data_IF_206483623155
#
_entry.id   IF_206483623155
#
_cell.length_a   1.000
_cell.length_b   1.000
_cell.length_c   1.000
_cell.angle_alpha   90.00
_cell.angle_beta   90.00
_cell.angle_gamma   90.00
#
_symmetry.space_group_name_H-M   'P 1'
#
loop_
_entity.id
_entity.type
_entity.pdbx_description
1 polymer ?
#
# COMPACT_ATOMS: atom_id res chain seq x y z
N UNK A 1 -56.88 9.25 -48.22
CA UNK A 1 -56.18 10.05 -48.28
C UNK A 1 -54.93 9.82 -47.40
N UNK A 2 -53.86 8.48 -47.61
CA UNK A 2 -53.57 7.98 -46.34
C UNK A 2 -52.03 8.38 -46.04
N UNK A 3 -51.68 8.92 -45.12
CA UNK A 3 -50.36 9.37 -44.63
C UNK A 3 -49.68 8.16 -44.42
N UNK A 4 -48.68 7.40 -44.45
CA UNK A 4 -47.92 6.27 -43.98
C UNK A 4 -46.88 7.47 -43.12
N UNK A 5 -46.57 6.93 -42.02
CA UNK A 5 -45.59 7.37 -40.93
C UNK A 5 -44.42 6.13 -40.79
N UNK A 6 -43.69 6.57 -41.49
CA UNK A 6 -42.53 5.30 -41.58
C UNK A 6 -40.82 6.03 -41.17
N UNK A 7 -40.74 5.86 -39.87
CA UNK A 7 -39.66 6.27 -39.42
C UNK A 7 -39.04 5.16 -38.15
N UNK A 8 -38.62 4.13 -38.41
CA UNK A 8 -38.33 3.73 -36.97
C UNK A 8 -36.41 3.29 -37.45
N UNK A 9 -36.04 4.26 -36.93
CA UNK A 9 -34.87 4.93 -36.62
C UNK A 9 -33.98 3.55 -35.29
N UNK A 10 -33.41 2.94 -36.25
CA UNK A 10 -32.84 2.08 -35.13
C UNK A 10 -31.50 2.57 -34.81
N UNK A 11 -31.51 2.70 -33.35
CA UNK A 11 -30.29 3.01 -32.48
C UNK A 11 -28.74 2.45 -32.97
N UNK A 12 -27.86 3.05 -33.45
CA UNK A 12 -26.47 2.26 -33.95
C UNK A 12 -26.04 2.70 -32.41
N UNK A 13 -25.83 1.34 -32.88
CA UNK A 13 -24.73 0.45 -31.55
C UNK A 13 -23.42 0.90 -31.06
N UNK A 14 -23.05 1.96 -30.46
CA UNK A 14 -22.01 2.18 -30.47
C UNK A 14 -21.13 1.07 -29.72
N UNK A 15 -20.10 0.85 -30.39
CA UNK A 15 -18.95 -0.03 -30.27
C UNK A 15 -18.01 0.49 -29.43
N UNK A 16 -18.41 0.41 -28.20
CA UNK A 16 -17.19 1.05 -27.32
C UNK A 16 -15.83 -0.20 -27.57
N UNK A 17 -14.70 0.77 -28.10
CA UNK A 17 -13.82 -0.24 -28.30
C UNK A 17 -12.84 0.09 -27.01
N UNK A 18 -12.69 -1.41 -26.19
CA UNK A 18 -12.33 -1.59 -24.82
C UNK A 18 -10.83 -0.97 -25.81
N UNK A 19 -9.83 0.08 -25.15
CA UNK A 19 -8.89 -0.02 -25.37
C UNK A 19 -8.19 -0.89 -24.59
N UNK A 20 -7.49 -2.22 -24.50
CA UNK A 20 -7.03 -3.00 -23.01
C UNK A 20 -5.19 -2.03 -22.34
N UNK A 21 -5.62 -1.66 -21.35
CA UNK A 21 -3.97 -1.12 -20.43
C UNK A 21 -2.95 -1.42 -21.00
N UNK A 22 -2.76 -0.44 -21.31
CA UNK A 22 -0.79 -0.58 -22.14
C UNK A 22 -0.44 -0.56 -21.06
N UNK A 23 0.93 -1.16 -21.41
CA UNK A 23 2.28 -0.74 -20.08
C UNK A 23 2.74 0.28 -20.61
N UNK A 24 3.41 1.15 -19.97
CA UNK A 24 4.24 2.28 -20.83
C UNK A 24 5.49 2.04 -19.94
N UNK A 25 6.28 1.67 -21.82
CA UNK A 25 7.34 1.17 -21.73
C UNK A 25 8.74 2.00 -21.62
N UNK A 26 8.33 3.26 -21.78
CA UNK A 26 9.24 4.47 -22.18
C UNK A 26 8.95 5.83 -21.35
N UNK A 27 10.03 6.52 -20.92
CA UNK A 27 9.55 7.97 -20.40
C UNK A 27 10.35 8.90 -21.13
N UNK A 28 9.63 9.96 -21.94
CA UNK A 28 10.55 10.59 -22.81
C UNK A 28 11.48 11.58 -21.31
N UNK A 29 12.72 12.56 -21.38
CA UNK A 29 13.08 13.11 -20.76
C UNK A 29 12.29 14.26 -19.89
N UNK A 30 11.36 14.93 -21.04
CA UNK A 30 10.65 15.88 -20.51
C UNK A 30 9.79 14.71 -19.73
N UNK A 31 9.21 13.80 -19.64
CA UNK A 31 8.03 13.10 -19.07
C UNK A 31 8.29 12.76 -17.93
N UNK A 32 10.01 12.35 -17.47
CA UNK A 32 10.64 12.06 -16.59
C UNK A 32 11.01 13.15 -15.46
N UNK A 33 11.41 14.11 -16.12
CA UNK A 33 11.30 15.41 -15.12
C UNK A 33 9.93 16.01 -14.74
N UNK A 34 9.15 15.99 -15.43
CA UNK A 34 7.69 16.13 -14.98
C UNK A 34 7.41 14.70 -13.72
N UNK A 35 7.20 13.84 -14.10
CA UNK A 35 7.30 12.85 -13.38
C UNK A 35 7.65 13.24 -11.69
N UNK A 36 8.91 13.53 -11.89
CA UNK A 36 9.80 13.86 -10.65
C UNK A 36 9.54 15.21 -9.91
N UNK A 37 9.25 15.84 -10.69
CA UNK A 37 8.66 17.40 -10.25
C UNK A 37 7.19 17.06 -9.26
N UNK A 38 5.77 16.08 -10.09
CA UNK A 38 5.03 15.86 -9.96
C UNK A 38 5.18 15.22 -8.18
N UNK A 39 6.19 13.84 -8.54
CA UNK A 39 6.13 13.10 -7.25
C UNK A 39 6.95 13.76 -5.88
N UNK A 40 8.04 14.51 -6.34
CA UNK A 40 8.33 15.53 -5.37
C UNK A 40 7.47 16.69 -4.54
N UNK A 41 6.84 17.23 -5.36
CA UNK A 41 6.00 17.57 -4.73
C UNK A 41 4.79 17.89 -4.23
N UNK A 42 4.36 16.13 -4.41
CA UNK A 42 3.54 15.40 -3.77
C UNK A 42 4.08 14.93 -2.80
N UNK A 43 4.83 14.40 -2.40
CA UNK A 43 5.75 13.93 -1.21
C UNK A 43 5.60 15.19 -0.23
N UNK A 44 6.75 16.60 -0.56
CA UNK A 44 6.65 17.69 0.05
C UNK A 44 5.62 18.29 0.69
N UNK A 45 4.22 17.75 -0.48
CA UNK A 45 2.99 18.62 0.39
C UNK A 45 2.47 17.73 1.67
N UNK A 46 2.58 16.32 1.23
CA UNK A 46 2.80 15.02 2.39
C UNK A 46 3.36 15.35 3.44
N UNK A 47 4.68 15.71 3.67
CA UNK A 47 5.68 16.30 4.66
C UNK A 47 5.10 17.73 5.92
N UNK A 48 4.84 18.23 4.51
CA UNK A 48 4.28 20.12 5.53
C UNK A 48 3.01 19.48 6.27
N UNK A 49 2.17 18.88 5.34
CA UNK A 49 1.06 18.49 5.73
C UNK A 49 1.14 17.75 6.90
N UNK A 50 1.79 17.16 7.25
CA UNK A 50 1.99 16.24 8.84
C UNK A 50 2.61 17.11 9.66
N UNK A 51 3.69 17.89 9.14
CA UNK A 51 4.30 18.84 10.15
C UNK A 51 3.40 20.59 11.08
N UNK A 52 2.38 20.24 10.10
CA UNK A 52 1.48 20.97 10.12
C UNK A 52 -0.23 20.49 10.64
N UNK A 53 0.30 19.25 11.09
CA UNK A 53 -1.15 18.75 11.26
C UNK A 53 -2.38 18.79 10.79
N UNK A 54 -2.00 19.15 9.25
CA UNK A 54 -2.64 19.34 8.49
C UNK A 54 -3.48 17.94 7.28
N UNK A 55 -3.06 16.85 7.46
CA UNK A 55 -3.27 15.99 7.06
C UNK A 55 -4.70 15.14 6.57
N UNK A 56 -5.55 15.82 7.79
CA UNK A 56 -6.52 15.49 7.27
C UNK A 56 -7.19 13.74 8.10
N UNK A 57 -8.59 13.84 7.95
CA UNK A 57 -9.05 11.87 8.41
C UNK A 57 -8.56 11.31 7.64
N UNK A 58 -7.99 10.14 8.04
CA UNK A 58 -7.71 9.03 7.46
C UNK A 58 -8.12 8.82 5.79
N UNK A 59 -9.67 8.58 5.67
CA UNK A 59 -10.25 8.29 4.43
C UNK A 59 -9.63 9.33 3.44
N UNK A 60 -9.56 10.51 3.56
CA UNK A 60 -8.72 11.97 3.50
C UNK A 60 -7.28 11.70 2.59
N UNK A 61 -6.33 10.78 3.56
CA UNK A 61 -5.27 10.71 3.59
C UNK A 61 -4.83 9.85 2.21
N UNK A 62 -5.79 8.49 2.31
CA UNK A 62 -5.67 6.91 1.88
C UNK A 62 -6.13 7.57 0.25
N UNK A 63 -6.73 9.01 0.16
CA UNK A 63 -7.29 8.76 -1.02
C UNK A 63 -6.41 9.95 -1.90
N UNK A 64 -5.23 10.25 -0.81
CA UNK A 64 -4.49 10.56 -1.22
C UNK A 64 -2.98 9.60 -1.26
N UNK A 65 -2.54 9.25 -1.15
CA UNK A 65 -1.59 7.93 -0.57
C UNK A 65 -1.74 6.97 -1.90
N UNK A 66 -3.00 6.47 -2.31
CA UNK A 66 -2.86 5.87 -3.44
C UNK A 66 -3.26 5.84 -4.59
N UNK A 67 -3.55 6.74 -5.15
CA UNK A 67 -2.47 7.52 -6.62
C UNK A 67 -1.55 7.60 -6.76
N UNK A 68 -0.89 7.95 -5.39
CA UNK A 68 0.50 8.31 -5.86
C UNK A 68 1.42 6.66 -5.65
N UNK A 69 0.61 5.87 -5.16
CA UNK A 69 1.31 4.51 -5.22
C UNK A 69 0.83 4.38 -6.45
N UNK A 70 -0.55 4.06 -7.20
CA UNK A 70 -0.14 3.86 -8.50
C UNK A 70 0.71 4.68 -9.41
N UNK A 71 1.06 5.71 -9.69
CA UNK A 71 1.84 6.13 -10.20
C UNK A 71 2.90 6.05 -10.07
N UNK A 72 3.26 5.72 -8.81
CA UNK A 72 4.96 5.12 -8.69
C UNK A 72 5.02 4.09 -8.98
N UNK A 73 3.55 3.07 -9.22
CA UNK A 73 4.14 1.50 -9.72
C UNK A 73 3.56 1.29 -11.18
N UNK A 74 3.90 2.27 -11.89
CA UNK A 74 3.62 2.97 -13.12
C UNK A 74 4.63 3.21 -14.16
N UNK A 75 5.60 3.44 -12.86
CA UNK A 75 6.98 3.38 -13.26
C UNK A 75 7.84 2.70 -14.24
N UNK A 76 8.28 2.68 -15.47
CA UNK A 76 8.67 1.69 -15.95
C UNK A 76 9.48 0.55 -15.40
N UNK A 77 9.29 -0.41 -15.28
CA UNK A 77 10.36 -1.61 -15.11
C UNK A 77 11.76 -1.41 -15.66
N UNK A 78 11.76 -1.03 -16.35
CA UNK A 78 13.22 -1.12 -17.45
C UNK A 78 13.99 0.25 -16.93
N UNK A 79 15.46 -0.56 -17.32
CA UNK A 79 16.41 0.78 -17.68
C UNK A 79 16.20 1.60 -18.17
N UNK A 80 16.71 3.35 -17.95
CA UNK A 80 17.37 3.63 -16.21
C UNK A 80 16.20 3.47 -15.70
N UNK A 81 14.76 3.37 -15.68
CA UNK A 81 13.93 3.69 -14.82
C UNK A 81 13.58 2.81 -13.98
N UNK A 82 14.01 1.68 -13.48
CA UNK A 82 13.76 1.13 -12.11
C UNK A 82 14.48 1.73 -10.71
N UNK A 83 15.25 2.52 -10.91
CA UNK A 83 16.20 3.33 -9.84
C UNK A 83 15.07 3.86 -9.67
N UNK A 84 14.34 4.87 -10.01
CA UNK A 84 13.61 5.79 -9.72
C UNK A 84 12.11 5.26 -9.44
N UNK A 85 11.41 4.29 -9.52
CA UNK A 85 10.63 3.40 -9.74
C UNK A 85 10.94 3.15 -8.19
N UNK A 86 12.07 2.54 -7.79
CA UNK A 86 12.58 1.68 -6.45
C UNK A 86 12.36 3.07 -5.63
N UNK A 87 13.21 3.79 -5.64
CA UNK A 87 13.33 4.81 -4.80
C UNK A 87 12.27 5.83 -4.34
N UNK A 88 11.66 5.83 -5.25
CA UNK A 88 9.95 6.41 -4.82
C UNK A 88 9.17 5.30 -4.21
N UNK A 89 9.19 4.37 -4.62
CA UNK A 89 8.68 3.29 -3.39
C UNK A 89 9.00 3.05 -2.17
N UNK A 90 10.44 2.95 -1.93
CA UNK A 90 11.26 3.40 -1.17
C UNK A 90 10.51 4.24 0.21
N UNK A 91 10.90 5.28 -0.15
CA UNK A 91 10.37 6.47 0.26
C UNK A 91 8.88 6.81 0.67
N UNK A 92 7.69 6.12 -0.18
CA UNK A 92 6.41 6.06 0.12
C UNK A 92 5.95 5.24 1.20
N UNK A 93 6.71 3.94 0.90
CA UNK A 93 6.92 2.67 2.15
C UNK A 93 7.44 3.07 3.42
N UNK A 94 8.66 4.25 3.14
CA UNK A 94 8.64 4.54 4.93
C UNK A 94 8.05 5.41 5.59
N UNK A 95 6.99 6.45 4.64
CA UNK A 95 6.30 7.28 5.41
C UNK A 95 4.48 7.23 5.69
N UNK A 96 4.15 5.96 4.73
CA UNK A 96 3.02 5.56 4.54
C UNK A 96 2.98 5.21 6.72
N UNK A 97 2.89 4.49 7.08
CA UNK A 97 2.94 4.31 8.26
C UNK A 97 2.65 5.12 9.20
N UNK A 98 3.98 6.14 8.99
CA UNK A 98 4.13 6.98 10.06
C UNK A 98 2.54 7.99 9.81
N UNK A 99 2.01 8.64 8.83
CA UNK A 99 1.49 9.47 8.23
C UNK A 99 0.20 8.52 8.75
N UNK A 100 -0.24 7.03 8.64
CA UNK A 100 -1.54 6.33 9.09
C UNK A 100 -1.28 6.34 10.77
N UNK A 101 -0.45 6.06 11.49
CA UNK A 101 -0.38 6.26 13.04
C UNK A 101 0.11 7.21 13.98
N UNK A 102 0.42 8.39 12.57
CA UNK A 102 -0.17 9.87 13.43
C UNK A 102 -1.55 10.68 13.75
N UNK A 103 -2.44 9.62 12.69
CA UNK A 103 -3.79 9.87 12.64
C UNK A 103 -4.61 9.17 13.57
N UNK A 104 -5.98 9.56 14.56
CA UNK A 104 -6.83 8.67 14.85
C UNK A 104 -7.55 7.82 14.05
N UNK A 105 -7.89 6.49 14.31
CA UNK A 105 -8.75 5.94 13.05
C UNK A 105 -9.92 6.42 13.04
N UNK A 106 -11.01 7.07 14.33
CA UNK A 106 -12.17 7.47 14.45
C UNK A 106 -11.96 9.19 14.10
N UNK A 107 -13.19 9.78 13.08
CA UNK A 107 -13.44 10.77 13.45
C UNK A 107 -14.07 11.39 14.55
N UNK A 108 -14.07 12.77 14.57
CA UNK A 108 -14.78 13.11 15.52
C UNK A 108 -16.33 13.77 15.39
N UNK A 109 -17.27 13.03 16.43
CA UNK A 109 -18.87 13.63 15.96
C UNK A 109 -19.25 12.13 16.14
N UNK A 110 -19.05 11.29 16.54
CA UNK A 110 -19.93 9.64 16.82
C UNK A 110 -20.93 9.96 17.85
N UNK A 111 -22.53 9.52 17.35
CA UNK A 111 -23.77 9.68 18.13
C UNK A 111 -23.34 8.30 19.35
N UNK A 112 -23.21 7.32 18.51
CA UNK A 112 -23.16 5.81 18.97
C UNK A 112 -22.16 5.39 19.86
N UNK A 113 -21.84 4.15 20.00
CA UNK A 113 -20.48 3.56 19.78
C UNK A 113 -20.55 2.52 19.07
N UNK A 114 -21.54 1.86 18.19
CA UNK A 114 -21.83 1.11 16.82
C UNK A 114 -21.56 1.87 16.02
N UNK A 115 -21.84 3.26 15.73
CA UNK A 115 -21.29 4.05 14.67
C UNK A 115 -19.72 4.57 14.59
N UNK A 116 -19.58 4.24 15.92
CA UNK A 116 -17.81 4.65 15.98
C UNK A 116 -17.07 3.33 15.01
N UNK A 117 -17.89 2.12 16.57
CA UNK A 117 -16.80 0.63 15.77
C UNK A 117 -17.20 0.65 14.19
N UNK A 118 -18.18 1.05 13.36
CA UNK A 118 -18.73 0.51 12.35
C UNK A 118 -17.56 1.60 11.15
N UNK A 119 -17.33 2.88 12.17
CA UNK A 119 -16.54 3.62 11.13
C UNK A 119 -14.71 3.36 11.01
N UNK A 120 -14.65 2.94 12.13
CA UNK A 120 -13.21 2.16 12.80
C UNK A 120 -12.84 1.35 11.74
N UNK A 121 -13.93 0.09 11.82
CA UNK A 121 -13.68 -1.60 11.02
C UNK A 121 -14.10 -1.26 9.76
N UNK A 122 -14.01 0.00 9.40
CA UNK A 122 -14.35 0.32 7.34
C UNK A 122 -13.05 0.82 7.36
N UNK A 123 -12.24 1.95 7.85
CA UNK A 123 -11.19 2.53 8.07
C UNK A 123 -9.70 1.63 8.07
N UNK A 124 -9.54 1.09 8.96
CA UNK A 124 -8.75 -0.42 9.44
C UNK A 124 -8.97 -1.00 7.72
N UNK A 125 -10.03 -1.55 7.58
CA UNK A 125 -9.75 -2.14 5.91
C UNK A 125 -9.46 -1.31 5.12
N UNK A 126 -9.44 -0.10 4.76
CA UNK A 126 -9.15 0.81 3.67
C UNK A 126 -7.43 1.15 3.84
N UNK A 127 -7.16 1.25 5.43
CA UNK A 127 -5.47 1.01 5.68
C UNK A 127 -5.08 -0.35 5.41
N UNK A 128 -5.55 -1.94 5.21
CA UNK A 128 -5.04 -2.63 5.39
C UNK A 128 -4.95 -2.96 3.67
N UNK A 129 -6.09 -2.81 2.90
CA UNK A 129 -6.35 -2.60 1.22
C UNK A 129 -5.02 -1.84 0.69
N UNK A 130 -4.78 -0.49 1.16
CA UNK A 130 -3.42 -0.30 0.63
C UNK A 130 -2.28 -0.53 1.44
N UNK A 131 -1.96 -0.69 2.25
CA UNK A 131 -0.85 -1.85 2.55
C UNK A 131 -0.53 -3.28 1.94
N UNK A 132 -1.87 -4.02 1.65
CA UNK A 132 -1.81 -4.90 0.33
C UNK A 132 -1.41 -4.39 -0.78
N UNK A 133 -1.84 -4.04 -1.47
CA UNK A 133 -1.57 -3.07 -2.73
C UNK A 133 0.02 -2.46 -2.72
N UNK A 134 0.17 -2.21 -1.23
CA UNK A 134 1.80 -1.39 -1.47
C UNK A 134 2.85 -3.33 -1.77
N UNK A 135 2.30 -4.35 -0.69
CA UNK A 135 2.78 -5.28 -1.13
C UNK A 135 3.03 -5.97 -2.33
N UNK A 136 1.91 -5.98 -2.92
CA UNK A 136 1.82 -6.20 -4.16
C UNK A 136 2.80 -5.53 -5.56
N UNK A 137 2.69 -4.58 -5.03
CA UNK A 137 3.35 -3.30 -5.80
C UNK A 137 4.71 -4.01 -5.91
N UNK A 138 5.56 -4.37 -4.22
CA UNK A 138 6.12 -4.32 -4.41
C UNK A 138 7.26 -5.87 -4.85
N UNK A 139 6.23 -6.83 -4.36
CA UNK A 139 6.58 -8.06 -5.50
C UNK A 139 6.68 -8.27 -6.92
N UNK A 140 5.79 -7.05 -7.57
CA UNK A 140 5.94 -6.98 -8.76
C UNK A 140 7.50 -5.87 -8.95
N UNK A 141 7.69 -5.06 -8.19
CA UNK A 141 9.55 -4.54 -8.67
C UNK A 141 10.64 -5.53 -8.35
N UNK A 142 10.09 -6.23 -6.91
CA UNK A 142 11.13 -7.12 -7.32
C UNK A 142 11.40 -8.44 -7.96
N UNK A 143 10.07 -8.94 -8.88
CA UNK A 143 10.70 -9.67 -10.31
C UNK A 143 10.54 -8.80 -11.38
N UNK A 144 10.63 -7.58 -11.48
CA UNK A 144 10.98 -6.61 -12.64
C UNK A 144 10.01 -6.64 -13.42
N UNK A 145 8.75 -7.01 -12.62
CA UNK A 145 7.14 -6.76 -13.42
C UNK A 145 6.59 -5.30 -13.47
N UNK A 146 6.18 -5.06 -14.88
CA UNK A 146 5.30 -4.13 -15.10
C UNK A 146 4.15 -3.82 -14.08
N UNK A 147 3.52 -2.50 -13.71
CA UNK A 147 2.19 -2.55 -13.35
C UNK A 147 0.89 -1.58 -14.50
N UNK A 148 -0.38 -2.40 -14.30
CA UNK A 148 -1.45 -2.07 -14.88
C UNK A 148 -2.21 -1.52 -13.49
N UNK A 149 -2.34 -0.21 -13.37
CA UNK A 149 -3.60 0.16 -12.79
C UNK A 149 -5.15 -0.19 -12.98
N UNK A 150 -5.57 0.12 -11.60
CA UNK A 150 -6.93 -0.72 -11.72
C UNK A 150 -7.93 0.21 -12.68
N UNK A 151 -8.68 -0.41 -13.32
CA UNK A 151 -9.74 0.19 -14.59
C UNK A 151 -10.43 1.56 -13.31
N UNK A 152 -10.35 2.98 -13.93
CA UNK A 152 -11.31 3.92 -13.51
C UNK A 152 -12.36 3.98 -13.87
N UNK A 153 -13.00 3.64 -12.22
CA UNK A 153 -14.58 3.11 -12.59
C UNK A 153 -15.64 4.77 -12.98
N UNK A 154 -14.89 5.79 -13.77
CA UNK A 154 -15.66 6.99 -13.95
C UNK A 154 -16.30 8.02 -12.29
N UNK A 155 -15.58 7.43 -11.19
CA UNK A 155 -16.14 7.35 -9.95
C UNK A 155 -15.54 8.43 -9.42
N UNK A 156 -15.95 9.25 -8.69
CA UNK A 156 -15.75 10.45 -7.40
C UNK A 156 -14.82 10.39 -6.71
N UNK A 157 -14.59 11.91 -7.03
CA UNK A 157 -12.95 11.92 -6.94
C UNK A 157 -12.39 11.63 -5.49
N UNK A 158 -12.75 10.96 -4.81
CA UNK A 158 -12.79 10.55 -2.98
C UNK A 158 -12.63 8.91 -2.84
N UNK A 159 -12.77 7.83 -3.99
CA UNK A 159 -12.52 6.53 -3.66
C UNK A 159 -11.32 6.54 -4.01
N UNK A 160 -10.80 5.48 -2.92
CA UNK A 160 -9.27 4.54 -2.58
C UNK A 160 -9.04 3.81 -4.13
N UNK A 161 -8.36 4.51 -4.88
CA UNK A 161 -7.56 3.16 -5.92
C UNK A 161 -7.16 2.22 -5.56
N UNK A 162 -7.72 1.15 -4.93
CA UNK A 162 -7.03 0.46 -5.09
C UNK A 162 -7.16 -0.80 -5.91
N UNK A 163 -6.41 -1.89 -5.98
CA UNK A 163 -6.36 -2.89 -7.73
C UNK A 163 -5.50 -2.49 -8.17
N UNK A 164 -4.92 -3.33 -9.14
CA UNK A 164 -3.74 -3.36 -10.32
C UNK A 164 -3.25 -4.61 -10.16
N UNK A 165 -2.33 -5.12 -11.67
CA UNK A 165 -2.02 -6.36 -12.20
C UNK A 165 -0.47 -6.07 -12.21
N UNK A 166 0.31 -6.96 -11.65
CA UNK A 166 1.39 -7.16 -12.07
C UNK A 166 1.32 -7.61 -13.38
N UNK A 167 2.49 -7.12 -14.91
CA UNK A 167 2.67 -7.74 -15.53
C UNK A 167 3.82 -8.21 -15.83
N UNK A 168 3.89 -9.26 -16.26
CA UNK A 168 5.00 -10.18 -16.67
C UNK A 168 5.84 -9.32 -17.75
N UNK A 169 7.23 -8.89 -17.74
CA UNK A 169 7.82 -7.89 -18.68
C UNK A 169 9.03 -8.88 -18.94
N UNK A 170 9.72 -9.08 -20.45
CA UNK A 170 10.66 -9.70 -20.86
C UNK A 170 11.95 -9.63 -19.70
N UNK A 171 12.81 -10.34 -19.46
CA UNK A 171 13.46 -10.52 -18.86
C UNK A 171 14.85 -10.24 -19.15
N UNK A 172 15.31 -9.70 -20.09
CA UNK A 172 16.52 -9.30 -21.02
C UNK A 172 16.80 -7.78 -20.83
N UNK A 173 15.59 -6.91 -19.95
CA UNK A 173 15.57 -5.47 -19.46
C UNK A 173 15.06 -5.15 -18.30
N UNK A 174 14.99 -6.14 -17.73
CA UNK A 174 14.81 -5.94 -16.05
C UNK A 174 15.68 -5.31 -15.57
N UNK A 175 15.47 -4.47 -14.43
CA UNK A 175 16.11 -3.46 -13.22
C UNK A 175 16.14 -4.51 -11.90
N UNK A 176 16.96 -4.37 -11.43
CA UNK A 176 17.33 -5.17 -10.60
C UNK A 176 17.20 -4.24 -9.48
N UNK A 177 16.45 -4.89 -8.04
CA UNK A 177 16.52 -3.82 -6.97
C UNK A 177 18.25 -3.96 -6.05
N UNK A 178 18.69 -3.28 -5.98
CA UNK A 178 20.42 -3.63 -4.99
C UNK A 178 20.30 -4.05 -3.96
N UNK A 179 21.19 -5.12 -3.37
CA UNK A 179 21.03 -5.59 -2.66
C UNK A 179 20.32 -4.40 -0.91
N UNK A 180 21.52 -3.25 -0.89
CA UNK A 180 21.00 -2.29 0.19
C UNK A 180 19.64 -1.84 0.16
N UNK A 181 19.08 -1.61 -0.86
CA UNK A 181 17.64 -1.13 -1.34
C UNK A 181 16.96 -2.75 -0.54
N UNK A 182 16.92 -3.86 -0.84
CA UNK A 182 16.52 -4.83 -0.16
C UNK A 182 16.60 -5.17 1.39
N UNK A 183 17.56 -5.08 1.91
CA UNK A 183 18.06 -4.86 3.23
C UNK A 183 17.28 -3.57 4.00
N UNK A 184 17.09 -2.34 3.29
CA UNK A 184 16.41 -1.18 3.42
C UNK A 184 15.11 -1.41 3.74
N UNK A 185 14.55 -2.36 2.36
CA UNK A 185 13.26 -2.96 2.57
C UNK A 185 12.47 -3.54 3.44
N UNK A 186 13.59 -4.24 4.26
CA UNK A 186 13.07 -5.54 5.19
C UNK A 186 13.02 -4.77 6.36
N UNK A 187 14.49 -4.18 6.57
CA UNK A 187 13.62 -3.45 8.23
C UNK A 187 13.04 -2.12 7.83
N UNK A 188 12.67 -1.18 6.81
CA UNK A 188 11.17 -0.53 6.75
C UNK A 188 9.63 -1.36 7.30
N UNK A 189 9.89 -2.60 6.57
CA UNK A 189 8.37 -3.18 6.43
C UNK A 189 8.57 -3.92 7.73
N UNK A 190 9.32 -4.37 8.79
CA UNK A 190 9.56 -5.20 10.24
C UNK A 190 9.17 -3.76 11.17
N UNK A 191 9.56 -2.87 11.17
CA UNK A 191 9.07 -1.58 11.70
C UNK A 191 7.74 -1.09 11.79
N UNK A 192 7.15 -1.37 10.54
CA UNK A 192 6.28 -0.63 10.24
C UNK A 192 4.98 -1.74 10.52
N UNK A 193 4.84 -2.85 10.90
CA UNK A 193 4.45 -4.13 11.51
C UNK A 193 3.99 -3.81 12.62
N UNK A 194 5.33 -3.55 13.48
CA UNK A 194 5.13 -3.45 14.66
C UNK A 194 4.39 -1.54 15.19
N UNK A 195 4.55 -0.85 14.25
CA UNK A 195 3.92 0.40 14.41
C UNK A 195 2.05 0.46 14.04
N UNK A 196 2.15 -0.14 12.96
CA UNK A 196 0.64 -0.43 12.71
C UNK A 196 -0.32 -1.20 13.95
N UNK A 197 0.58 -2.55 14.22
CA UNK A 197 -0.10 -3.32 15.34
C UNK A 197 -0.46 -2.42 16.23
N UNK A 198 0.41 -1.53 17.30
CA UNK A 198 0.63 -1.06 18.34
C UNK A 198 -0.32 0.49 18.06
N UNK A 199 -0.32 0.75 16.69
CA UNK A 199 -1.45 2.49 16.79
C UNK A 199 -2.69 1.42 16.44
N UNK A 200 -3.27 0.14 16.34
CA UNK A 200 -4.51 -0.01 16.02
C UNK A 200 -5.23 -0.72 16.98
N UNK A 201 -4.27 -1.04 18.02
CA UNK A 201 -4.96 -1.93 19.28
C UNK A 201 -5.36 -1.17 20.51
N UNK A 202 -5.11 -0.01 20.60
CA UNK A 202 -6.50 0.75 21.70
C UNK A 202 -7.81 0.98 21.15
N UNK A 203 -7.76 0.41 19.77
CA UNK A 203 -9.61 0.16 18.93
C UNK A 203 -10.78 -0.55 19.40
N UNK A 204 -9.49 -1.32 19.75
CA UNK A 204 -10.19 -2.90 20.03
C UNK A 204 -10.38 -4.14 19.44
N UNK A 205 -11.18 -4.74 19.15
CA UNK A 205 -11.69 -5.63 18.19
C UNK A 205 -12.44 -5.35 16.96
N UNK A 206 -11.91 -5.49 15.81
CA UNK A 206 -12.84 -5.01 14.85
C UNK A 206 -14.12 -6.12 14.25
N UNK A 207 -13.88 -7.35 14.58
CA UNK A 207 -14.58 -8.96 14.39
C UNK A 207 -15.72 -8.94 14.74
N UNK A 208 -16.07 -8.07 15.64
CA UNK A 208 -17.70 -8.76 16.60
C UNK A 208 -18.20 -7.43 16.87
N UNK A 209 -19.58 -7.34 16.43
CA UNK A 209 -20.44 -6.21 17.27
C UNK A 209 -20.51 -6.56 18.33
N UNK A 210 -20.26 -5.63 19.36
CA UNK A 210 -20.50 -6.43 20.66
C UNK A 210 -19.18 -6.53 21.49
N UNK A 211 -18.26 -6.40 20.69
CA UNK A 211 -16.39 -5.90 21.92
C UNK A 211 -16.66 -4.50 22.11
N UNK A 212 -17.33 -3.99 23.42
CA UNK A 212 -16.95 -2.75 23.86
C UNK A 212 -15.75 -2.27 23.68
N UNK A 213 -15.47 -1.13 23.26
CA UNK A 213 -14.41 -0.17 23.42
C UNK A 213 -14.39 -0.30 25.01
N UNK A 214 -13.17 0.40 25.22
CA UNK A 214 -12.41 0.36 27.37
C UNK A 214 -13.42 1.93 27.41
N UNK A 215 -14.64 1.11 28.19
CA UNK A 215 -15.07 2.69 29.16
C UNK A 215 -14.35 3.68 29.59
N UNK A 216 -14.37 5.07 28.51
CA UNK A 216 -13.58 5.71 29.01
C UNK A 216 -14.09 6.64 30.63
N UNK A 217 -15.48 6.11 31.24
CA UNK A 217 -15.94 6.35 31.98
C UNK A 217 -16.05 5.69 33.70
N UNK A 218 -14.94 5.64 33.97
CA UNK A 218 -15.10 5.23 35.58
C UNK A 218 -13.64 5.93 36.47
N UNK A 219 -13.42 6.92 36.45
CA UNK A 219 -12.70 7.27 37.31
C UNK A 219 -12.78 7.11 39.07
N UNK A 220 -13.26 6.02 39.14
CA UNK A 220 -13.56 5.19 40.40
C UNK A 220 -12.44 4.39 40.86
N UNK A 221 -11.73 4.63 41.78
CA UNK A 221 -10.80 3.78 42.38
C UNK A 221 -10.95 2.68 43.13
N UNK A 222 -11.20 1.24 42.71
CA UNK A 222 -11.75 0.04 43.55
C UNK A 222 -10.30 -0.68 43.91
N UNK A 223 -10.21 -0.41 45.26
CA UNK A 223 -9.32 -1.17 46.03
C UNK A 223 -8.69 -2.51 45.49
N UNK A 224 -7.37 -3.08 45.77
CA UNK A 224 -7.20 -4.08 44.68
C UNK A 224 -7.72 -5.38 45.06
N UNK A 225 -8.31 -5.91 45.12
CA UNK A 225 -8.63 -7.16 45.06
C UNK A 225 -8.09 -8.32 44.04
N UNK A 226 -7.48 -9.09 44.53
CA UNK A 226 -5.97 -9.92 43.22
C UNK A 226 -6.85 -10.91 42.74
N UNK A 227 -7.81 -10.35 41.70
CA UNK A 227 -7.95 -11.62 41.10
C UNK A 227 -7.13 -11.36 39.35
N UNK A 228 -6.05 -12.33 39.59
CA UNK A 228 -5.52 -13.06 38.88
C UNK A 228 -6.09 -13.64 37.54
N UNK A 229 -7.40 -12.81 37.13
CA UNK A 229 -7.62 -13.16 35.76
C UNK A 229 -7.44 -12.58 34.50
N UNK A 230 -6.21 -13.33 34.32
CA UNK A 230 -5.83 -13.29 33.31
C UNK A 230 -6.32 -13.96 31.90
N UNK A 231 -7.42 -12.73 31.58
CA UNK A 231 -7.75 -12.93 30.23
C UNK A 231 -7.40 -12.93 28.62
N UNK A 232 -6.35 -14.26 28.96
CA UNK A 232 -5.70 -14.44 27.72
C UNK A 232 -6.77 -14.55 26.36
N UNK A 233 -6.43 -13.52 25.68
CA UNK A 233 -7.21 -12.85 24.72
C UNK A 233 -7.08 -14.22 23.60
N UNK A 234 -7.43 -15.07 23.37
CA UNK A 234 -7.27 -16.84 22.42
C UNK A 234 -7.94 -16.50 20.53
N UNK A 235 -8.36 -15.10 20.65
CA UNK A 235 -9.48 -15.42 19.39
C UNK A 235 -8.31 -15.00 18.17
N UNK A 236 -7.28 -16.12 17.97
CA UNK A 236 -6.33 -15.72 16.96
C UNK A 236 -6.91 -15.32 15.29
N UNK A 237 -7.68 -14.96 15.21
CA UNK A 237 -9.10 -14.54 14.17
C UNK A 237 -9.44 -13.06 13.99
N UNK A 238 -8.60 -12.47 13.29
CA UNK A 238 -9.28 -10.57 13.16
C UNK A 238 -8.00 -9.93 12.32
N UNK A 239 -8.30 -8.87 12.00
CA UNK A 239 -7.56 -7.70 11.85
C UNK A 239 -6.23 -7.97 12.30
N UNK A 240 -5.79 -8.01 13.23
CA UNK A 240 -4.61 -8.62 13.79
C UNK A 240 -3.15 -9.42 13.42
N UNK A 241 -4.29 -10.49 13.31
CA UNK A 241 -3.65 -11.89 12.57
C UNK A 241 -3.56 -10.97 10.81
N UNK A 242 -4.38 -10.57 10.76
CA UNK A 242 -4.02 -10.14 9.28
C UNK A 242 -2.84 -9.15 8.71
N UNK A 243 -2.28 -8.13 10.01
CA UNK A 243 -1.51 -7.55 9.85
C UNK A 243 -0.20 -7.91 10.14
N UNK A 244 0.12 -9.08 10.97
CA UNK A 244 0.85 -10.07 11.20
C UNK A 244 1.22 -10.78 10.23
N UNK A 245 0.08 -11.39 9.23
CA UNK A 245 0.36 -11.72 7.95
C UNK A 245 0.98 -10.98 6.73
N UNK A 246 0.57 -10.15 7.00
CA UNK A 246 0.90 -8.67 6.03
C UNK A 246 2.59 -8.52 5.88
N UNK A 247 2.79 -8.96 4.49
CA UNK A 247 4.34 -8.69 4.38
C UNK A 247 5.14 -9.89 4.23
N UNK A 248 4.71 -11.08 4.86
CA UNK A 248 4.91 -12.19 5.35
C UNK A 248 5.46 -12.77 3.57
N UNK A 249 5.08 -12.93 2.47
CA UNK A 249 5.63 -13.05 1.45
C UNK A 249 6.64 -12.08 0.48
N UNK A 250 6.56 -11.02 1.44
CA UNK A 250 7.57 -9.96 0.94
C UNK A 250 9.05 -10.23 1.55
N UNK A 251 8.47 -10.75 2.67
CA UNK A 251 10.13 -10.93 3.55
C UNK A 251 10.62 -12.36 3.45
N UNK A 252 9.79 -13.07 2.95
CA UNK A 252 10.03 -14.58 2.51
C UNK A 252 11.14 -14.29 1.13
N UNK A 253 10.61 -13.55 0.06
CA UNK A 253 11.02 -13.43 -1.47
C UNK A 253 12.63 -12.81 -0.98
N UNK A 254 12.55 -11.59 -0.09
CA UNK A 254 13.61 -10.86 0.36
C UNK A 254 14.66 -11.63 1.03
N UNK A 255 14.48 -12.40 2.01
CA UNK A 255 15.20 -13.31 2.81
C UNK A 255 15.99 -14.19 1.81
N UNK A 256 15.12 -14.82 0.94
CA UNK A 256 15.55 -15.91 -0.23
C UNK A 256 17.02 -15.22 -0.45
N UNK A 257 16.41 -13.94 -1.73
CA UNK A 257 17.40 -12.99 -2.58
C UNK A 257 19.10 -12.75 -1.41
N UNK A 258 19.06 -12.40 -0.15
CA UNK A 258 19.83 -12.21 0.40
C UNK A 258 20.26 -13.32 1.09
N UNK A 259 19.69 -14.72 1.15
CA UNK A 259 20.66 -15.28 1.14
C UNK A 259 21.88 -16.28 0.12
N UNK A 260 20.72 -15.68 -1.39
CA UNK A 260 21.59 -16.45 -2.60
C UNK A 260 22.58 -15.32 -2.62
N UNK A 261 22.90 -14.22 -2.57
CA UNK A 261 23.68 -12.74 -2.46
C UNK A 261 24.93 -13.21 -2.16
N UNK A 262 25.30 -14.16 -0.87
CA UNK A 262 25.95 -14.56 -0.06
C UNK A 262 26.88 -15.43 -0.64
N UNK A 263 26.87 -15.92 -1.82
CA UNK A 263 27.80 -16.94 -1.87
C UNK A 263 29.09 -16.23 -2.14
N UNK A 264 30.32 -16.95 -1.42
CA UNK A 264 31.42 -15.95 -1.14
C UNK A 264 32.27 -16.26 -2.80
N UNK A 265 32.48 -14.85 -3.03
CA UNK A 265 33.25 -14.87 -4.25
C UNK A 265 34.55 -15.71 -3.81
N UNK A 266 34.25 -17.06 -4.42
CA UNK A 266 35.81 -17.86 -4.25
C UNK A 266 37.03 -17.26 -4.83
N UNK A 267 37.57 -16.78 -4.36
CA UNK A 267 39.23 -15.92 -4.91
C UNK A 267 39.74 -17.24 -5.28
N UNK A 268 39.66 -17.44 -6.71
CA UNK A 268 40.37 -18.58 -7.59
C UNK A 268 41.97 -18.42 -7.35
N UNK A 269 42.24 -18.55 -6.37
CA UNK A 269 44.03 -18.22 -6.15
C UNK A 269 44.48 -18.94 -7.34
N UNK A 270 44.61 -18.68 -8.13
CA UNK A 270 45.36 -19.37 -9.66
C UNK A 270 47.28 -19.10 -9.27
N UNK A 271 46.85 -20.40 -8.47
CA UNK A 271 49.03 -21.14 -8.56
C UNK A 271 49.20 -21.09 -10.25
N UNK A 272 49.59 -19.46 -10.29
CA UNK A 272 51.09 -19.94 -11.06
C UNK A 272 51.91 -20.74 -10.55
N UNK A 273 51.66 -21.79 -11.18
CA UNK A 273 53.31 -22.93 -11.26
C UNK A 273 53.44 -23.16 -12.42
N UNK A 274 54.61 -22.41 -12.90
CA UNK A 274 55.37 -22.58 -14.16
C UNK A 274 56.46 -23.89 -14.14
N UNK A 275 56.58 -24.24 -15.63
CA UNK A 275 57.25 -25.08 -16.29
C UNK A 275 57.18 -24.77 -17.56
#
# INVERSE_FOLDING_TARGET
MSEAIDSNESPSSVKVVHQDPRLTTHLTPRQEEKLRSYLDEKLSNLESDERTHKLGPLPRLLSRLSPLLQVILQIPPFYPFGSLRTSYLLTLTSVIPIYITSLPLLSSGHRTKDEAQDEASRVIRDVLDLLKELEKGWLAVLKGDGWIPPHSTGGTQMDVTIGGKAVKVDDESKSQVDITEKIRLKSIILSSRARVLAWARPYGNFDKSGSALPNESDGTTPIPEMQEDVVVATNSGGWEEEILSMWDQLLDVLSHDLSQSHVPIGRKVGNSAGG
#
